data_IF_167080164144
#
_entry.id   IF_167080164144
#
_cell.length_a   1.000
_cell.length_b   1.000
_cell.length_c   1.000
_cell.angle_alpha   90.00
_cell.angle_beta   90.00
_cell.angle_gamma   90.00
#
_symmetry.space_group_name_H-M   'P 1'
#
loop_
_entity.id
_entity.type
_entity.pdbx_description
1 polymer ?
#
# COMPACT_ATOMS: atom_id res chain seq x y z
N UNK A 1 -3.08 14.20 -19.47
CA UNK A 1 -2.48 13.73 -18.20
C UNK A 1 -0.79 14.54 -18.27
N UNK A 2 -0.24 15.03 -18.05
CA UNK A 2 1.41 15.63 -17.56
C UNK A 2 2.15 15.22 -17.28
N UNK A 3 3.28 14.40 -17.73
CA UNK A 3 4.06 14.00 -16.91
C UNK A 3 4.18 14.24 -15.37
N UNK A 4 4.52 15.37 -15.29
CA UNK A 4 4.64 16.12 -13.83
C UNK A 4 3.67 16.23 -13.18
N UNK A 5 2.28 15.79 -13.29
CA UNK A 5 1.47 15.22 -12.42
C UNK A 5 1.51 13.87 -11.92
N UNK A 6 2.31 12.94 -12.34
CA UNK A 6 2.57 11.78 -11.43
C UNK A 6 3.55 11.38 -10.84
N UNK A 7 4.52 12.84 -10.34
CA UNK A 7 5.89 12.87 -9.81
C UNK A 7 4.79 12.97 -8.16
N UNK A 8 4.31 13.34 -7.58
CA UNK A 8 3.20 13.77 -6.61
C UNK A 8 2.87 11.92 -6.10
N UNK A 9 2.17 11.08 -6.73
CA UNK A 9 2.04 10.01 -6.83
C UNK A 9 3.00 8.71 -6.66
N UNK A 10 4.24 9.32 -7.72
CA UNK A 10 5.10 7.83 -7.28
C UNK A 10 5.67 8.52 -6.18
N UNK A 11 5.94 9.52 -5.75
CA UNK A 11 6.48 9.87 -4.20
C UNK A 11 5.63 9.22 -3.19
N UNK A 12 4.32 9.71 -3.48
CA UNK A 12 3.41 8.47 -2.14
C UNK A 12 3.51 7.41 -2.04
N UNK A 13 3.72 6.39 -3.69
CA UNK A 13 3.54 4.99 -3.37
C UNK A 13 5.36 4.96 -3.01
N UNK A 14 6.96 5.41 -3.04
CA UNK A 14 7.85 5.56 -2.02
C UNK A 14 7.62 5.28 -1.22
N UNK A 15 6.75 6.35 -0.61
CA UNK A 15 6.77 6.49 0.82
C UNK A 15 6.10 5.43 1.61
N UNK A 16 5.04 5.02 0.89
CA UNK A 16 3.74 4.00 1.66
C UNK A 16 4.62 2.65 1.57
N UNK A 17 5.20 2.84 -0.13
CA UNK A 17 6.24 0.95 0.12
C UNK A 17 7.13 0.65 1.03
N UNK A 18 7.78 1.85 0.96
CA UNK A 18 9.17 1.62 2.60
C UNK A 18 8.65 1.72 3.83
N UNK A 19 7.43 2.23 3.67
CA UNK A 19 6.82 2.07 5.22
C UNK A 19 6.08 0.41 5.57
N UNK A 20 5.63 -0.15 4.33
CA UNK A 20 4.73 -1.53 4.35
C UNK A 20 6.49 -2.28 4.44
N UNK A 21 7.07 -2.39 3.99
CA UNK A 21 8.44 -3.26 3.91
C UNK A 21 9.14 -3.27 5.05
N UNK A 22 9.27 -2.09 5.93
CA UNK A 22 9.35 -2.40 7.55
C UNK A 22 8.86 -2.87 7.97
N UNK A 23 7.40 -2.90 8.07
CA UNK A 23 6.66 -3.64 8.35
C UNK A 23 6.59 -5.10 8.23
N UNK A 24 6.80 -5.22 7.06
CA UNK A 24 6.53 -6.84 6.75
C UNK A 24 8.08 -7.58 6.80
N UNK A 25 9.58 -6.71 7.38
CA UNK A 25 10.53 -7.32 7.47
C UNK A 25 10.05 -7.51 9.24
N UNK A 26 10.04 -6.71 9.97
CA UNK A 26 9.37 -7.09 11.56
C UNK A 26 8.54 -7.80 11.50
N UNK A 27 7.53 -8.00 11.03
CA UNK A 27 6.56 -9.09 10.76
C UNK A 27 7.55 -11.15 10.66
N UNK A 28 8.21 -11.00 9.44
CA UNK A 28 9.09 -11.76 9.38
C UNK A 28 10.35 -12.17 10.27
N UNK A 29 10.74 -11.10 10.54
CA UNK A 29 11.86 -11.60 11.66
C UNK A 29 10.91 -12.50 13.23
N UNK A 30 9.83 -11.59 13.25
CA UNK A 30 8.81 -12.08 14.02
C UNK A 30 8.17 -13.83 14.08
N UNK A 31 8.51 -14.60 12.86
CA UNK A 31 7.89 -15.49 12.46
C UNK A 31 6.31 -15.63 12.65
N UNK A 32 5.98 -14.20 12.26
CA UNK A 32 4.11 -13.73 12.10
C UNK A 32 3.95 -14.32 10.37
N UNK A 33 2.75 -14.60 10.25
CA UNK A 33 1.85 -15.40 8.93
C UNK A 33 2.23 -14.01 7.86
N UNK A 34 2.37 -14.91 6.97
CA UNK A 34 2.78 -13.77 5.70
C UNK A 34 1.18 -12.71 5.74
N UNK A 35 -0.18 -12.68 5.96
CA UNK A 35 -0.79 -11.88 5.52
C UNK A 35 -0.63 -10.72 6.69
N UNK A 36 -0.33 -10.74 8.31
CA UNK A 36 0.10 -9.99 9.40
C UNK A 36 0.44 -8.25 9.03
N UNK A 37 1.35 -8.11 7.96
CA UNK A 37 1.58 -6.99 7.39
C UNK A 37 0.38 -6.53 6.97
N UNK A 38 -0.61 -6.83 6.33
CA UNK A 38 -1.71 -6.65 6.11
C UNK A 38 -2.57 -6.06 6.90
N UNK A 39 -2.31 -6.35 7.92
CA UNK A 39 -3.29 -6.11 9.33
C UNK A 39 -2.61 -4.88 10.01
N UNK A 40 -1.26 -4.08 9.58
CA UNK A 40 -1.20 -2.71 9.77
C UNK A 40 -1.58 -1.99 9.27
N UNK A 41 -1.13 -0.56 9.63
CA UNK A 41 -1.90 1.14 9.33
C UNK A 41 -0.75 1.20 7.43
N UNK A 42 0.12 0.44 7.29
CA UNK A 42 0.24 1.02 5.95
C UNK A 42 0.07 -0.42 5.07
N UNK A 43 -0.14 -1.29 5.52
CA UNK A 43 -1.08 -2.76 4.88
C UNK A 43 -2.48 -2.09 4.23
N UNK A 44 -3.24 -2.03 5.56
CA UNK A 44 -4.74 -1.26 4.90
C UNK A 44 -4.80 -0.03 4.27
N UNK A 45 -3.99 0.41 4.17
CA UNK A 45 -3.43 1.97 3.16
C UNK A 45 -3.38 1.24 2.00
N UNK A 46 -2.39 -0.22 1.50
CA UNK A 46 -2.57 -0.53 0.46
C UNK A 46 -3.30 -1.02 -0.31
N UNK A 47 -4.44 -1.97 0.69
CA UNK A 47 -5.25 -2.51 0.33
C UNK A 47 -6.60 -1.95 -0.03
N UNK A 48 -6.99 -0.47 0.78
CA UNK A 48 -7.45 0.59 0.19
C UNK A 48 -7.53 1.50 -0.69
N UNK A 49 -6.30 1.48 -1.37
CA UNK A 49 -5.87 1.81 -2.56
C UNK A 49 -6.16 1.00 -3.71
N UNK A 50 -5.86 -0.39 -3.72
CA UNK A 50 -6.26 -1.40 -4.46
C UNK A 50 -8.20 -1.31 -4.44
N UNK A 51 -8.83 -1.44 -3.52
CA UNK A 51 -10.06 -1.09 -3.41
C UNK A 51 -10.82 -0.07 -4.27
N UNK A 52 -10.20 1.09 -4.39
CA UNK A 52 -10.65 2.30 -4.87
C UNK A 52 -10.69 1.58 -6.58
N UNK A 53 -10.05 1.55 -7.84
CA UNK A 53 -10.92 0.79 -8.60
C UNK A 53 -11.57 0.16 -8.80
N UNK A 54 -11.43 -0.97 -7.79
CA UNK A 54 -12.46 -1.70 -7.69
C UNK A 54 -13.52 -1.49 -7.38
N UNK A 55 -13.98 -0.41 -6.52
CA UNK A 55 -14.94 0.15 -6.24
C UNK A 55 -15.73 1.02 -7.27
N UNK A 56 -15.06 1.92 -8.08
CA UNK A 56 -15.25 2.52 -8.99
C UNK A 56 -15.56 1.88 -10.25
N UNK A 57 -15.36 0.78 -10.66
CA UNK A 57 -15.45 0.16 -11.64
C UNK A 57 -17.02 -0.92 -11.43
N UNK A 58 -17.09 -0.89 -10.25
CA UNK A 58 -18.75 -1.85 -9.90
C UNK A 58 -19.59 -0.87 -9.41
N UNK A 59 -19.24 0.38 -8.95
CA UNK A 59 -20.56 1.20 -8.27
C UNK A 59 -20.74 2.36 -8.37
N UNK A 60 -19.83 3.11 -9.84
CA UNK A 60 -19.74 3.73 -10.21
C UNK A 60 -19.78 3.98 -11.71
#
# INVERSE_FOLDING_TARGET
MSMLKAIPVLVAALFLGNWFLREARKAKMAGKPWYAPYLTIPGILIIVAFMIPVYLRFFH
#
